data_IF_664194060037
#
_entry.id   IF_664194060037
#
_cell.length_a   1.000
_cell.length_b   1.000
_cell.length_c   1.000
_cell.angle_alpha   90.00
_cell.angle_beta   90.00
_cell.angle_gamma   90.00
#
_symmetry.space_group_name_H-M   'P 1'
#
loop_
_entity.id
_entity.type
_entity.pdbx_description
1 polymer ?
#
# COMPACT_ATOMS: atom_id res chain seq x y z
N UNK A 1 5.51 -12.57 4.51
CA UNK A 1 6.67 -11.13 4.77
C UNK A 1 6.26 -10.16 4.44
N UNK A 2 6.97 -9.25 4.29
CA UNK A 2 6.65 -8.02 3.51
C UNK A 2 7.10 -7.81 2.84
N UNK A 3 6.96 -7.41 1.64
CA UNK A 3 7.80 -6.64 0.80
C UNK A 3 7.56 -5.37 -0.30
N UNK A 4 8.46 -4.36 -0.36
CA UNK A 4 7.87 -3.11 -1.02
C UNK A 4 9.21 -3.29 -2.28
N UNK A 5 8.35 -3.07 -3.37
CA UNK A 5 8.89 -2.45 -4.97
C UNK A 5 8.77 -0.89 -5.45
N UNK A 6 10.03 -0.18 -5.39
CA UNK A 6 9.46 1.29 -5.57
C UNK A 6 10.37 0.86 -7.31
N UNK A 7 9.74 1.46 -8.30
CA UNK A 7 9.98 1.80 -9.30
C UNK A 7 10.36 3.33 -9.80
N UNK A 8 11.74 3.30 -10.20
CA UNK A 8 11.71 4.89 -10.78
C UNK A 8 12.27 4.90 -12.29
N UNK A 9 12.27 6.45 -12.76
CA UNK A 9 12.32 6.45 -14.02
C UNK A 9 12.84 7.90 -14.00
N UNK A 10 13.91 8.41 -14.67
CA UNK A 10 14.83 9.72 -15.06
C UNK A 10 14.51 10.26 -13.31
N UNK A 11 14.98 9.34 -12.49
CA UNK A 11 15.05 9.98 -11.10
C UNK A 11 13.51 10.43 -10.52
N UNK A 12 12.24 10.28 -11.05
CA UNK A 12 11.85 10.08 -10.60
C UNK A 12 10.68 8.82 -9.99
N UNK A 13 9.94 9.38 -8.57
CA UNK A 13 9.17 7.90 -8.48
C UNK A 13 7.79 7.56 -9.30
N UNK A 14 7.94 6.55 -10.13
CA UNK A 14 6.64 6.31 -10.94
C UNK A 14 5.90 5.39 -10.34
N UNK A 15 6.57 4.09 -9.61
CA UNK A 15 5.16 3.50 -8.92
C UNK A 15 5.66 2.44 -8.04
N UNK A 16 4.62 2.25 -7.22
CA UNK A 16 5.21 1.54 -5.93
C UNK A 16 4.29 0.15 -5.91
N UNK A 17 4.58 -0.87 -5.47
CA UNK A 17 3.87 -2.25 -4.97
C UNK A 17 4.27 -2.88 -3.95
N UNK A 18 3.44 -3.40 -3.04
CA UNK A 18 3.48 -3.93 -1.64
C UNK A 18 2.63 -4.93 -1.67
N UNK A 19 3.24 -5.91 -1.21
CA UNK A 19 2.87 -7.77 -1.05
C UNK A 19 2.87 -8.18 0.11
N UNK A 20 2.65 -9.51 0.77
CA UNK A 20 2.49 -9.93 1.81
C UNK A 20 2.47 -9.15 3.25
N UNK A 21 1.71 -8.19 3.28
CA UNK A 21 0.71 -7.58 4.27
C UNK A 21 -0.77 -7.35 4.50
N UNK A 22 -0.94 -9.01 3.87
CA UNK A 22 -2.23 -9.20 4.41
C UNK A 22 -2.40 -10.53 5.11
N UNK A 23 -1.45 -11.00 5.33
CA UNK A 23 -1.29 -12.57 6.40
C UNK A 23 -1.02 -11.99 7.55
N UNK A 24 -1.76 -12.85 8.34
CA UNK A 24 -1.68 -12.57 9.84
C UNK A 24 -0.44 -13.90 9.94
N UNK A 25 0.61 -13.32 10.03
CA UNK A 25 1.67 -14.01 10.69
C UNK A 25 1.81 -14.11 12.24
N UNK A 26 3.27 -14.64 12.71
CA UNK A 26 3.28 -14.67 13.91
C UNK A 26 2.57 -13.13 15.17
N UNK A 27 2.77 -13.55 16.42
CA UNK A 27 2.18 -12.71 16.99
C UNK A 27 2.75 -10.93 16.96
N UNK A 28 1.96 -10.28 16.87
CA UNK A 28 2.41 -8.69 16.36
C UNK A 28 2.96 -8.52 14.94
N UNK A 29 2.83 -9.20 14.14
CA UNK A 29 2.74 -9.22 12.68
C UNK A 29 1.45 -8.61 11.62
N UNK A 30 0.38 -8.35 12.57
CA UNK A 30 -0.61 -8.12 12.53
C UNK A 30 -0.51 -5.70 12.54
N UNK A 31 0.57 -5.68 13.62
CA UNK A 31 0.25 -4.72 13.90
C UNK A 31 1.17 -3.80 12.21
N UNK A 32 2.09 -4.82 12.04
CA UNK A 32 2.91 -4.06 10.98
C UNK A 32 2.73 -4.27 9.48
N UNK A 33 1.83 -5.05 9.62
CA UNK A 33 0.20 -5.36 7.90
C UNK A 33 -0.51 -3.98 8.42
N UNK A 34 -1.38 -3.51 9.42
CA UNK A 34 -1.85 -2.27 9.65
C UNK A 34 -0.99 -1.40 8.89
N UNK A 35 0.10 -0.91 9.18
CA UNK A 35 1.01 0.00 9.76
C UNK A 35 1.55 0.11 7.77
N UNK A 36 1.51 -0.70 7.45
CA UNK A 36 2.09 -0.88 6.02
C UNK A 36 0.56 -0.70 4.75
N UNK A 37 0.12 -0.78 5.37
CA UNK A 37 -1.57 -0.86 4.52
C UNK A 37 -2.23 0.56 4.90
N UNK A 38 -2.13 1.13 5.98
CA UNK A 38 -2.09 2.47 6.29
C UNK A 38 -1.32 3.32 5.33
N UNK A 39 0.05 3.38 5.39
CA UNK A 39 0.68 4.25 4.51
C UNK A 39 0.35 3.93 3.15
N UNK A 40 0.93 2.95 2.18
CA UNK A 40 0.08 2.55 1.12
C UNK A 40 -1.42 3.37 1.02
N UNK A 41 -2.03 2.80 1.49
CA UNK A 41 -3.74 3.76 0.79
C UNK A 41 -3.56 4.76 0.95
N UNK A 42 -2.71 5.87 2.45
CA UNK A 42 -2.65 7.17 2.32
C UNK A 42 -2.23 7.58 1.46
N UNK A 43 -0.93 6.85 0.73
CA UNK A 43 -0.27 7.48 0.10
C UNK A 43 -1.24 7.88 -1.75
N UNK A 44 -1.59 6.60 -2.08
CA UNK A 44 -2.61 6.67 -3.24
C UNK A 44 -4.06 7.69 -3.05
N UNK A 45 -4.81 7.71 -1.85
CA UNK A 45 -5.72 8.97 -1.35
C UNK A 45 -4.78 10.46 -1.75
N UNK A 46 -3.80 10.52 -1.20
CA UNK A 46 -3.06 11.18 -1.45
C UNK A 46 -2.93 12.14 -2.56
N UNK A 47 -2.72 11.23 -3.40
CA UNK A 47 -1.94 11.35 -5.23
C UNK A 47 -3.13 11.78 -5.35
N UNK A 48 -4.52 11.59 -5.27
CA UNK A 48 -6.00 11.97 -5.53
C UNK A 48 -6.44 13.00 -5.58
N UNK A 49 -6.03 12.99 -3.89
CA UNK A 49 -6.75 14.48 -3.03
C UNK A 49 -5.95 15.68 -3.49
N UNK A 50 -4.72 15.63 -3.14
CA UNK A 50 -3.86 16.59 -2.70
C UNK A 50 -3.14 17.13 -4.30
N UNK A 51 -2.85 15.66 -5.26
CA UNK A 51 -1.88 15.68 -6.36
C UNK A 51 -3.03 16.31 -7.68
N UNK A 52 -3.76 15.54 -7.43
CA UNK A 52 -5.26 15.87 -8.49
C UNK A 52 -4.53 14.62 -9.54
N UNK A 53 -4.18 13.65 -8.94
CA UNK A 53 -3.46 12.44 -9.80
C UNK A 53 -4.50 11.38 -9.58
N UNK A 54 -4.70 10.66 -10.56
CA UNK A 54 -5.45 9.51 -10.61
C UNK A 54 -4.45 8.39 -10.49
N UNK A 55 -4.07 7.75 -9.21
CA UNK A 55 -3.76 6.46 -9.31
C UNK A 55 -3.70 5.16 -10.23
N UNK A 56 -3.30 4.60 -10.90
CA UNK A 56 -3.63 3.22 -11.38
C UNK A 56 -3.34 2.33 -10.08
N UNK A 57 -4.17 1.74 -9.68
CA UNK A 57 -4.11 0.92 -8.68
C UNK A 57 -5.08 -0.39 -9.41
N UNK A 58 -4.30 -1.52 -8.41
CA UNK A 58 -5.22 -2.73 -8.46
C UNK A 58 -5.98 -2.63 -7.33
N UNK A 59 -6.85 -3.79 -7.19
CA UNK A 59 -8.16 -3.52 -6.29
C UNK A 59 -7.70 -4.92 -5.03
N UNK A 60 -6.34 -5.31 -5.56
CA UNK A 60 -6.16 -6.29 -4.83
C UNK A 60 -5.30 -5.23 -3.38
N UNK A 61 -5.07 -3.74 -2.98
CA UNK A 61 -5.08 -3.01 -1.94
C UNK A 61 -6.06 -2.75 -1.46
N UNK A 62 -6.65 -2.79 -1.51
CA UNK A 62 -8.33 -2.33 -0.89
C UNK A 62 -8.85 -3.19 -0.55
N UNK A 63 -9.37 -4.34 -0.63
CA UNK A 63 -10.41 -4.95 -0.53
C UNK A 63 -10.14 -6.05 1.16
N UNK A 64 -8.52 -5.84 1.43
CA UNK A 64 -8.39 -6.72 2.33
C UNK A 64 -8.20 -5.77 3.60
N UNK A 65 -8.09 -4.68 3.82
CA UNK A 65 -8.56 -4.00 5.32
C UNK A 65 -10.17 -3.83 5.49
N UNK A 66 -11.11 -3.67 4.21
CA UNK A 66 -12.43 -3.81 4.40
C UNK A 66 -13.16 -4.83 5.16
N UNK A 67 -12.57 -6.11 5.26
CA UNK A 67 -13.19 -7.19 5.41
C UNK A 67 -12.67 -7.67 7.18
N UNK A 68 -11.70 -6.50 7.96
CA UNK A 68 -11.68 -6.46 9.19
C UNK A 68 -11.37 -5.22 10.14
N UNK A 69 -12.48 -4.11 9.33
CA UNK A 69 -13.11 -3.24 10.12
C UNK A 69 -14.41 -3.55 10.22
#
# INVERSE_FOLDING_TARGET
>A
MIEAVIRTKRDKIVSYEISGHAESGEYGHDVVCAAVSVLSITTANNLYEMAKIKPIATWKMVIFMLKYL
#
